data_IF_124445284468
#
_entry.id   IF_124445284468
#
_cell.length_a   1.000
_cell.length_b   1.000
_cell.length_c   1.000
_cell.angle_alpha   90.00
_cell.angle_beta   90.00
_cell.angle_gamma   90.00
#
_symmetry.space_group_name_H-M   'P 1'
#
loop_
_entity.id
_entity.type
_entity.pdbx_description
1 polymer ?
#
# COMPACT_ATOMS: atom_id res chain seq x y z
N UNK A 1 -1.81 -17.39 49.17
CA UNK A 1 -2.30 -16.21 48.22
C UNK A 1 -2.34 -15.84 47.41
N UNK A 2 -2.38 -16.76 46.06
CA UNK A 2 -2.30 -15.85 45.08
C UNK A 2 -3.00 -14.82 44.49
N UNK A 3 -3.05 -13.60 44.05
CA UNK A 3 -3.95 -12.45 43.54
C UNK A 3 -4.29 -12.93 42.04
N UNK A 4 -5.40 -13.43 41.98
CA UNK A 4 -6.18 -13.43 40.27
C UNK A 4 -6.32 -12.00 39.86
N UNK A 5 -5.69 -11.80 39.24
CA UNK A 5 -5.81 -10.55 38.47
C UNK A 5 -7.58 -10.77 37.42
N UNK A 6 -8.19 -10.16 37.71
CA UNK A 6 -9.14 -9.91 36.61
C UNK A 6 -9.04 -9.16 35.44
N UNK A 7 -8.86 -10.53 34.79
CA UNK A 7 -8.51 -10.41 33.19
C UNK A 7 -9.47 -9.53 32.37
N UNK A 8 -10.76 -8.72 33.28
CA UNK A 8 -11.97 -8.65 32.42
C UNK A 8 -11.54 -6.93 32.13
N UNK A 9 -10.87 -6.44 32.57
CA UNK A 9 -10.41 -4.95 32.52
C UNK A 9 -10.75 -4.07 31.07
N UNK A 10 -11.95 -3.46 30.84
CA UNK A 10 -11.60 -2.79 29.61
C UNK A 10 -10.52 -1.85 29.18
N UNK A 11 -10.29 -1.91 30.70
CA UNK A 11 -8.87 -0.07 29.84
C UNK A 11 -8.05 -1.12 29.36
N UNK A 12 -7.69 -2.51 29.89
CA UNK A 12 -6.26 -3.16 29.47
C UNK A 12 -6.95 -3.50 27.79
N UNK A 13 -7.80 -3.57 26.93
CA UNK A 13 -8.39 -4.43 26.08
C UNK A 13 -8.04 -2.76 25.57
N UNK A 14 -8.89 -1.72 25.59
CA UNK A 14 -8.40 -0.33 24.78
C UNK A 14 -6.90 -0.73 24.62
N UNK A 15 -5.84 -0.34 26.11
CA UNK A 15 -4.64 -0.30 25.68
C UNK A 15 -3.99 -1.11 24.85
N UNK A 16 -4.58 -2.56 24.70
CA UNK A 16 -4.02 -3.59 23.58
C UNK A 16 -4.61 -3.59 22.19
N UNK A 17 -5.65 -2.69 21.69
CA UNK A 17 -5.93 -2.26 20.89
C UNK A 17 -5.52 -0.91 20.35
N UNK A 18 -5.06 -0.38 21.16
CA UNK A 18 -3.85 0.96 21.24
C UNK A 18 -2.49 0.48 20.78
N UNK A 19 -2.16 -0.22 21.38
CA UNK A 19 -0.80 -0.61 21.11
C UNK A 19 -0.79 -1.34 19.53
N UNK A 20 -1.70 -2.46 19.32
CA UNK A 20 -2.33 -3.50 18.01
C UNK A 20 -2.33 -2.23 16.79
N UNK A 21 -3.06 -1.65 17.33
CA UNK A 21 -3.07 0.04 15.65
C UNK A 21 -1.98 0.71 15.83
N UNK A 22 -0.52 0.83 16.73
CA UNK A 22 0.47 1.71 16.77
C UNK A 22 1.73 0.43 15.95
N UNK A 23 1.24 -0.93 16.04
CA UNK A 23 2.38 -1.55 15.46
C UNK A 23 2.41 -1.67 13.99
N UNK A 24 1.42 -1.26 13.24
CA UNK A 24 0.78 -0.91 12.00
C UNK A 24 1.50 0.12 11.41
N UNK A 25 1.99 0.89 12.35
CA UNK A 25 2.92 2.07 11.92
C UNK A 25 4.58 2.02 11.29
N UNK A 26 4.17 1.87 9.81
CA UNK A 26 5.78 1.53 9.80
C UNK A 26 5.76 0.22 8.60
N UNK A 27 4.48 -0.83 8.55
CA UNK A 27 4.14 -1.90 7.48
C UNK A 27 3.83 -0.95 6.13
N UNK A 28 5.38 -0.92 5.16
CA UNK A 28 5.05 -1.09 3.74
C UNK A 28 3.52 -1.41 3.18
N UNK A 29 2.48 -0.74 2.79
CA UNK A 29 1.58 -0.93 2.29
C UNK A 29 1.14 -0.90 0.43
N UNK A 30 1.35 -1.69 0.03
CA UNK A 30 1.09 -1.40 -1.71
C UNK A 30 -0.09 -1.35 -2.41
N UNK A 31 -0.50 -0.59 -3.37
CA UNK A 31 -1.74 -0.40 -3.80
C UNK A 31 -1.38 -0.04 -5.43
N UNK A 32 -2.50 -0.80 -6.12
CA UNK A 32 -2.35 -0.46 -7.64
C UNK A 32 -3.56 0.05 -8.52
N UNK A 33 -3.16 1.00 -8.86
CA UNK A 33 -4.69 1.74 -9.81
C UNK A 33 -4.90 0.34 -10.76
N UNK A 34 -5.97 0.80 -11.14
CA UNK A 34 -6.36 0.22 -12.55
C UNK A 34 -5.81 0.85 -13.55
N UNK A 35 -6.10 -0.02 -14.82
CA UNK A 35 -5.14 0.62 -16.40
C UNK A 35 -6.03 1.59 -16.90
N UNK A 36 -4.84 2.80 -17.12
CA UNK A 36 -5.30 4.17 -17.47
C UNK A 36 -4.83 3.75 -19.23
N UNK A 37 -5.47 4.64 -19.73
CA UNK A 37 -4.56 5.03 -20.96
C UNK A 37 -4.44 6.53 -21.28
N UNK A 38 -3.27 6.84 -22.27
CA UNK A 38 -2.81 8.33 -22.05
C UNK A 38 -3.29 8.85 -24.14
N UNK A 39 -3.41 9.99 -23.90
CA UNK A 39 -3.68 10.17 -25.62
C UNK A 39 -3.41 9.61 -26.49
N UNK A 40 -2.16 9.42 -26.41
CA UNK A 40 -1.45 8.59 -27.17
C UNK A 40 -1.84 7.07 -27.97
N UNK A 41 -2.78 6.88 -26.47
CA UNK A 41 -3.15 4.68 -26.56
C UNK A 41 -2.07 4.13 -25.73
N UNK A 42 -1.09 4.54 -25.27
CA UNK A 42 0.04 3.99 -24.26
C UNK A 42 -1.27 3.33 -22.75
N UNK A 43 -1.23 2.29 -22.62
CA UNK A 43 -1.24 2.00 -21.51
C UNK A 43 -0.81 1.72 -20.42
N UNK A 44 -1.08 2.42 -18.95
CA UNK A 44 0.21 2.52 -17.88
C UNK A 44 -1.34 2.02 -16.62
N UNK A 45 -0.55 2.21 -15.42
CA UNK A 45 -1.01 2.22 -14.38
C UNK A 45 -0.15 2.52 -12.92
N UNK A 46 -0.82 3.22 -12.23
CA UNK A 46 -0.22 3.06 -11.28
C UNK A 46 -0.16 2.46 -9.53
N UNK A 47 1.52 2.73 -8.86
CA UNK A 47 1.85 1.24 -8.12
C UNK A 47 2.15 2.83 -6.92
N UNK A 48 1.43 2.78 -5.40
CA UNK A 48 1.96 3.79 -4.45
C UNK A 48 2.31 2.85 -3.64
N UNK A 49 3.35 3.57 -2.79
CA UNK A 49 4.10 2.74 -1.50
C UNK A 49 3.76 3.65 -0.61
N UNK A 50 3.02 2.93 0.54
CA UNK A 50 2.99 3.87 1.85
C UNK A 50 3.24 3.34 3.07
N UNK A 51 4.04 4.34 4.14
CA UNK A 51 4.05 3.02 5.50
C UNK A 51 3.31 4.40 6.53
N UNK A 52 1.95 4.51 5.96
CA UNK A 52 1.35 6.05 6.85
C UNK A 52 1.76 7.15 6.69
N UNK A 53 2.84 7.44 6.93
CA UNK A 53 3.42 8.63 6.62
C UNK A 53 4.41 8.63 5.74
N UNK A 54 5.29 8.01 5.11
CA UNK A 54 5.62 8.81 3.58
C UNK A 54 4.88 7.75 2.59
N UNK A 55 4.75 8.35 1.51
CA UNK A 55 4.36 8.18 0.50
C UNK A 55 5.36 7.90 -0.98
N UNK A 56 5.34 7.02 -1.75
CA UNK A 56 5.97 7.21 -3.38
C UNK A 56 5.32 6.61 -4.12
N UNK A 57 4.94 7.29 -5.16
CA UNK A 57 4.17 6.58 -6.38
C UNK A 57 4.71 6.60 -7.49
N UNK A 58 5.02 5.04 -8.48
CA UNK A 58 5.63 4.45 -9.65
C UNK A 58 4.39 4.54 -10.53
N UNK A 59 5.07 4.62 -12.50
CA UNK A 59 4.48 4.02 -12.94
C UNK A 59 4.77 2.66 -14.00
N UNK A 60 3.82 1.57 -14.33
CA UNK A 60 4.11 0.71 -14.92
C UNK A 60 3.64 0.75 -16.40
N UNK A 61 4.06 0.55 -17.36
CA UNK A 61 5.35 -0.40 -17.56
C UNK A 61 6.67 0.11 -17.19
N UNK A 62 6.86 1.31 -16.85
CA UNK A 62 8.37 2.45 -17.02
C UNK A 62 9.23 1.85 -15.94
N UNK A 63 8.55 1.19 -14.14
CA UNK A 63 9.07 1.05 -13.42
C UNK A 63 9.66 1.91 -12.47
N UNK A 64 9.26 3.24 -12.49
CA UNK A 64 10.27 4.61 -12.32
C UNK A 64 9.11 5.01 -11.72
N UNK A 65 9.60 5.27 -10.22
CA UNK A 65 8.95 6.52 -9.13
C UNK A 65 9.09 7.43 -10.06
N UNK A 66 7.84 8.18 -9.84
CA UNK A 66 7.43 9.90 -10.54
C UNK A 66 7.20 10.74 -9.59
N UNK A 67 6.57 10.42 -8.00
CA UNK A 67 6.39 11.40 -6.26
C UNK A 67 6.76 10.21 -5.88
N UNK A 68 7.86 11.16 -5.18
CA UNK A 68 8.16 11.02 -3.75
C UNK A 68 8.15 11.50 -2.56
N UNK A 69 7.43 11.54 -1.48
CA UNK A 69 7.41 12.11 -0.27
C UNK A 69 7.93 11.35 1.13
N UNK A 70 9.36 11.83 1.38
CA UNK A 70 9.74 10.93 2.81
C UNK A 70 10.88 9.77 2.42
N UNK A 71 10.71 8.68 1.73
CA UNK A 71 11.23 7.95 1.08
C UNK A 71 13.31 8.39 0.69
N UNK A 72 14.00 7.97 1.23
CA UNK A 72 15.14 7.65 1.03
C UNK A 72 15.81 7.49 -0.48
N UNK A 73 16.63 8.15 -1.42
CA UNK A 73 16.90 7.49 -2.62
C UNK A 73 17.37 5.88 -2.71
N UNK A 74 17.87 5.14 -1.60
CA UNK A 74 18.04 4.18 -1.69
C UNK A 74 17.02 3.34 -1.64
N UNK A 75 16.04 3.47 -0.68
CA UNK A 75 14.83 3.11 -0.87
C UNK A 75 14.19 3.34 -2.21
N UNK A 76 14.24 4.17 -2.57
CA UNK A 76 13.50 4.57 -4.09
C UNK A 76 13.71 3.89 -5.00
N UNK A 77 15.22 3.42 -5.46
CA UNK A 77 16.19 2.23 -5.92
C UNK A 77 15.59 0.85 -5.87
N UNK A 78 15.66 0.93 -4.59
CA UNK A 78 14.55 -0.90 -4.11
C UNK A 78 12.96 -0.75 -4.54
N UNK A 79 12.37 0.54 -4.27
CA UNK A 79 11.05 0.46 -4.81
C UNK A 79 11.09 -0.09 -6.44
N UNK A 80 11.81 0.53 -7.29
CA UNK A 80 11.73 0.42 -8.80
C UNK A 80 12.21 -0.69 -8.83
N UNK A 81 13.46 -1.24 -8.58
CA UNK A 81 13.86 -2.88 -8.51
C UNK A 81 12.71 -3.85 -8.43
N UNK A 82 12.02 -3.56 -6.93
CA UNK A 82 11.00 -4.56 -7.07
C UNK A 82 9.68 -4.24 -8.05
N UNK A 83 9.29 -3.26 -8.54
CA UNK A 83 8.35 -3.00 -9.74
C UNK A 83 8.57 -3.93 -11.04
N UNK A 84 10.19 -3.97 -11.37
CA UNK A 84 10.83 -4.19 -12.41
C UNK A 84 10.88 -6.17 -11.84
N UNK A 85 11.17 -6.23 -11.33
CA UNK A 85 10.92 -8.03 -10.89
C UNK A 85 9.61 -8.73 -10.64
N UNK A 86 8.29 -8.01 -10.50
CA UNK A 86 7.34 -7.94 -10.48
C UNK A 86 6.65 -7.40 -11.62
N UNK A 87 6.88 -7.01 -11.94
CA UNK A 87 5.78 -6.10 -13.05
C UNK A 87 4.77 -7.16 -13.71
N UNK A 88 5.44 -8.22 -14.17
CA UNK A 88 3.95 -9.21 -14.87
C UNK A 88 2.70 -8.90 -13.52
N UNK A 89 3.14 -9.01 -12.08
CA UNK A 89 2.02 -8.93 -11.52
C UNK A 89 1.22 -8.19 -10.66
N UNK A 90 1.75 -7.17 -11.41
CA UNK A 90 1.47 -5.87 -11.10
C UNK A 90 0.68 -5.70 -12.17
N UNK A 91 1.01 -5.70 -13.24
CA UNK A 91 0.45 -5.48 -14.56
C UNK A 91 -1.09 -6.38 -14.55
N UNK A 92 -1.29 -7.84 -13.23
CA UNK A 92 -2.16 -8.55 -13.28
C UNK A 92 -3.03 -8.05 -12.47
N UNK A 93 -2.82 -7.20 -11.28
CA UNK A 93 -3.39 -6.68 -10.59
C UNK A 93 -4.10 -5.29 -11.19
N UNK A 94 -3.34 -4.58 -11.95
CA UNK A 94 -3.99 -3.48 -12.71
C UNK A 94 -4.94 -3.45 -13.24
N UNK A 95 -4.93 -4.95 -13.92
CA UNK A 95 -5.84 -5.60 -15.10
C UNK A 95 -7.23 -6.18 -14.73
N UNK A 96 -7.31 -6.36 -12.95
CA UNK A 96 -8.32 -7.16 -12.24
C UNK A 96 -8.78 -5.84 -11.40
N UNK A 97 -8.72 -4.67 -11.51
CA UNK A 97 -9.44 -3.57 -11.14
C UNK A 97 -10.69 -3.26 -11.89
N UNK A 98 -11.68 -3.86 -11.36
CA UNK A 98 -13.09 -3.20 -12.17
C UNK A 98 -13.33 -1.56 -11.53
N UNK A 99 -13.42 -0.69 -12.47
CA UNK A 99 -13.60 0.51 -11.69
C UNK A 99 -15.22 0.53 -11.38
N UNK A 100 -16.09 -0.31 -12.03
CA UNK A 100 -17.03 -0.06 -12.60
C UNK A 100 -17.95 -1.34 -11.34
N UNK A 101 -17.46 -1.96 -11.39
CA UNK A 101 -18.10 -2.55 -10.01
C UNK A 101 -18.26 -1.73 -8.36
N UNK A 102 -17.43 -0.88 -8.39
CA UNK A 102 -17.20 0.03 -7.31
C UNK A 102 -18.85 1.02 -7.40
N UNK A 103 -19.06 1.38 -8.89
CA UNK A 103 -20.04 2.38 -8.77
C UNK A 103 -21.63 1.16 -9.26
N UNK A 104 -21.40 0.05 -9.32
CA UNK A 104 -23.28 -0.16 -9.14
C UNK A 104 -23.09 -1.13 -7.76
N UNK A 105 -22.67 -0.84 -6.68
CA UNK A 105 -23.07 -1.68 -5.43
C UNK A 105 -23.64 -0.19 -4.48
N UNK A 106 -23.81 1.06 -5.05
CA UNK A 106 -24.93 1.80 -4.40
C UNK A 106 -25.80 1.65 -5.05
#
# INVERSE_FOLDING_TARGET
MGENFDTNNSDIRKALEAIEKNNNKGELDMNVSAVCQNENGEKYAFVTFSDGVREAEGSIPKCKIIRNQGFADIEIQQLEKYMRDNLTQLKKMAAGVDIFSAFLES
#
